data_IF_406086611340
#
_entry.id   IF_406086611340
#
_cell.length_a   1.000
_cell.length_b   1.000
_cell.length_c   1.000
_cell.angle_alpha   90.00
_cell.angle_beta   90.00
_cell.angle_gamma   90.00
#
_symmetry.space_group_name_H-M   'P 1'
#
loop_
_entity.id
_entity.type
_entity.pdbx_description
1 polymer ?
#
# COMPACT_ATOMS: atom_id res chain seq x y z
N UNK A 1 46.97 84.49 10.73
CA UNK A 1 46.21 83.63 11.19
C UNK A 1 44.80 83.51 10.02
N UNK A 2 45.36 82.91 9.00
CA UNK A 2 44.04 82.73 8.26
C UNK A 2 44.23 81.41 7.26
N UNK A 3 44.70 80.54 7.59
CA UNK A 3 44.95 78.96 6.96
C UNK A 3 44.25 77.50 7.51
N UNK A 4 44.25 77.72 8.72
CA UNK A 4 43.52 76.64 9.65
C UNK A 4 41.81 76.42 9.06
N UNK A 5 41.15 77.59 8.70
CA UNK A 5 39.88 76.91 8.02
C UNK A 5 40.20 75.73 7.04
N UNK A 6 41.08 75.88 5.75
CA UNK A 6 41.20 75.20 5.05
C UNK A 6 41.24 73.92 5.31
N UNK A 7 41.72 73.34 6.42
CA UNK A 7 42.65 72.05 6.64
C UNK A 7 41.01 71.24 7.37
N UNK A 8 40.41 72.47 8.40
CA UNK A 8 39.58 71.78 9.14
C UNK A 8 38.15 71.26 7.81
N UNK A 9 37.73 72.22 6.76
CA UNK A 9 37.08 71.82 5.86
C UNK A 9 37.15 70.53 4.61
N UNK A 10 38.47 70.31 4.60
CA UNK A 10 39.17 69.00 3.99
C UNK A 10 39.10 68.02 4.66
N UNK A 11 39.26 68.30 6.17
CA UNK A 11 39.03 67.18 7.19
C UNK A 11 37.14 66.84 7.10
N UNK A 12 36.72 67.92 7.42
CA UNK A 12 35.32 67.67 7.29
C UNK A 12 34.30 66.72 5.95
N UNK A 13 34.78 67.32 5.00
CA UNK A 13 34.88 66.64 3.82
C UNK A 13 35.35 65.22 3.50
N UNK A 14 36.13 65.10 3.76
CA UNK A 14 36.73 63.73 4.02
C UNK A 14 35.99 62.88 5.16
N UNK A 15 35.61 63.31 5.80
CA UNK A 15 34.70 62.42 7.50
C UNK A 15 33.73 62.35 6.33
N UNK A 16 33.03 63.27 5.78
CA UNK A 16 31.48 62.90 5.08
C UNK A 16 31.65 62.31 4.31
N UNK A 17 32.89 62.47 3.15
CA UNK A 17 33.16 60.81 1.74
C UNK A 17 33.40 59.26 2.75
N UNK A 18 34.00 59.04 3.90
CA UNK A 18 34.04 58.22 4.42
C UNK A 18 32.50 57.67 4.75
N UNK A 19 32.00 58.45 5.60
CA UNK A 19 30.33 58.36 6.30
C UNK A 19 29.67 58.05 5.05
N UNK A 20 29.41 58.16 3.95
CA UNK A 20 29.04 58.08 2.27
C UNK A 20 29.22 56.46 1.73
N UNK A 21 30.71 56.51 2.07
CA UNK A 21 31.09 54.99 1.68
C UNK A 21 30.74 54.17 2.82
N UNK A 22 30.63 54.17 4.41
CA UNK A 22 30.53 53.54 5.40
C UNK A 22 29.08 53.65 5.45
N UNK A 23 27.96 53.97 5.00
CA UNK A 23 26.58 54.30 4.51
C UNK A 23 26.33 53.08 3.45
N UNK A 24 27.31 53.49 2.46
CA UNK A 24 26.92 52.65 0.92
C UNK A 24 27.57 51.22 1.05
N UNK A 25 28.15 51.14 2.01
CA UNK A 25 28.81 49.53 2.80
C UNK A 25 27.94 48.71 2.99
N UNK A 26 26.88 49.74 4.12
CA UNK A 26 26.55 48.91 5.17
C UNK A 26 24.81 48.52 4.22
N UNK A 27 24.75 49.42 3.42
CA UNK A 27 22.98 49.43 3.03
C UNK A 27 23.35 47.66 1.52
N UNK A 28 24.49 48.12 1.10
CA UNK A 28 24.99 46.43 0.03
C UNK A 28 24.78 45.18 1.50
N UNK A 29 25.83 45.43 2.36
CA UNK A 29 25.37 44.17 2.89
C UNK A 29 24.05 44.20 3.41
N UNK A 30 23.53 44.73 3.84
CA UNK A 30 22.02 44.57 4.43
C UNK A 30 21.15 43.82 3.05
N UNK A 31 21.57 44.87 2.34
CA UNK A 31 20.75 44.18 1.03
C UNK A 31 21.11 42.67 0.44
N UNK A 32 22.53 42.54 0.43
CA UNK A 32 23.17 40.64 0.72
C UNK A 32 22.22 40.09 1.37
N UNK A 33 21.88 40.15 2.71
CA UNK A 33 21.80 39.64 3.61
C UNK A 33 20.00 39.25 3.90
N UNK A 34 19.28 40.65 2.91
CA UNK A 34 17.83 40.30 2.97
C UNK A 34 17.76 39.22 1.55
N UNK A 35 18.83 39.52 0.39
CA UNK A 35 18.78 38.56 -0.57
C UNK A 35 18.98 36.97 -0.05
N UNK A 36 20.06 36.35 0.66
CA UNK A 36 20.37 35.15 1.42
C UNK A 36 19.62 34.62 2.36
N UNK A 37 18.80 35.37 3.06
CA UNK A 37 17.48 34.79 3.75
C UNK A 37 16.35 34.53 2.82
N UNK A 38 15.69 35.21 2.21
CA UNK A 38 14.73 35.14 0.98
C UNK A 38 14.93 33.94 -0.11
N UNK A 39 16.50 33.72 -0.72
CA UNK A 39 17.14 32.52 -0.91
C UNK A 39 16.92 31.24 0.28
N UNK A 40 17.40 31.42 1.10
CA UNK A 40 16.90 30.21 1.77
C UNK A 40 16.04 29.86 2.20
N UNK A 41 14.67 30.87 2.30
CA UNK A 41 13.22 30.83 2.28
C UNK A 41 12.59 29.74 1.55
N UNK A 42 13.13 30.23 0.55
CA UNK A 42 12.77 29.55 -1.06
C UNK A 42 13.29 27.83 -0.72
N UNK A 43 14.46 27.96 -0.43
CA UNK A 43 15.38 26.28 -0.24
C UNK A 43 14.85 25.45 0.76
N UNK A 44 14.19 26.36 1.82
CA UNK A 44 13.58 25.25 3.11
C UNK A 44 12.19 24.90 2.20
N UNK A 45 11.44 26.01 1.57
CA UNK A 45 9.95 25.45 1.07
C UNK A 45 10.13 24.44 -0.18
N UNK A 46 11.35 24.63 -1.14
CA UNK A 46 11.58 23.64 -2.05
C UNK A 46 11.94 22.23 -1.39
N UNK A 47 12.72 22.25 -0.04
CA UNK A 47 13.03 20.97 0.53
C UNK A 47 11.58 20.51 1.14
N UNK A 48 11.07 21.51 2.08
CA UNK A 48 9.48 20.67 2.34
C UNK A 48 8.63 20.17 0.78
N UNK A 49 8.46 20.65 0.18
CA UNK A 49 7.89 20.16 -1.14
C UNK A 49 8.75 19.12 -1.78
N UNK A 50 10.03 18.71 -1.68
CA UNK A 50 10.65 17.92 -2.18
C UNK A 50 9.80 16.45 -1.00
N UNK A 51 9.48 16.55 0.23
CA UNK A 51 9.31 16.03 1.14
C UNK A 51 7.86 15.70 0.67
N UNK A 52 7.24 14.84 -0.24
CA UNK A 52 6.10 15.28 -0.40
C UNK A 52 5.22 14.30 0.62
N UNK A 53 3.96 13.99 0.24
CA UNK A 53 2.96 14.15 0.97
C UNK A 53 3.12 12.26 1.06
N UNK A 54 2.99 11.96 -0.01
CA UNK A 54 3.43 10.69 -0.56
C UNK A 54 4.72 9.93 0.13
N UNK A 55 5.57 10.68 0.39
CA UNK A 55 7.34 9.68 1.00
C UNK A 55 6.74 9.71 2.35
N UNK A 56 6.25 10.98 3.11
CA UNK A 56 5.44 10.59 5.00
C UNK A 56 5.07 9.62 5.09
N UNK A 57 3.78 9.71 4.24
CA UNK A 57 2.79 8.09 4.36
C UNK A 57 3.77 6.85 3.79
N UNK A 58 4.64 7.10 3.11
CA UNK A 58 5.58 5.78 2.75
C UNK A 58 6.20 5.34 3.90
N UNK A 59 7.49 6.72 4.53
CA UNK A 59 8.02 6.55 5.89
C UNK A 59 6.75 5.71 6.96
N UNK A 60 6.04 6.20 7.11
CA UNK A 60 4.64 5.88 8.20
C UNK A 60 4.49 4.57 8.01
N UNK A 61 3.93 3.81 6.91
CA UNK A 61 3.45 2.99 6.62
C UNK A 61 4.98 1.63 6.36
N UNK A 62 5.98 1.90 5.95
CA UNK A 62 7.24 1.26 6.49
C UNK A 62 7.49 0.93 7.96
N UNK A 63 7.26 1.95 9.21
CA UNK A 63 7.86 1.98 10.11
C UNK A 63 6.47 0.71 10.40
N UNK A 64 5.37 1.48 10.16
CA UNK A 64 4.17 0.51 11.03
C UNK A 64 4.33 -1.53 10.39
N UNK A 65 4.53 -1.06 9.71
CA UNK A 65 5.34 -2.52 9.20
C UNK A 65 6.07 -3.09 9.19
N UNK A 66 7.39 -3.15 9.75
CA UNK A 66 8.25 -3.46 10.40
C UNK A 66 7.58 -3.47 11.94
N UNK A 67 7.04 -2.45 12.44
CA UNK A 67 6.19 -2.92 13.86
C UNK A 67 5.55 -4.10 13.71
N UNK A 68 5.07 -4.21 12.64
CA UNK A 68 4.06 -5.32 12.60
C UNK A 68 4.67 -7.05 12.60
N UNK A 69 5.73 -7.05 11.55
CA UNK A 69 6.66 -7.88 11.65
C UNK A 69 7.44 -8.21 12.66
N UNK A 70 8.26 -7.33 13.70
CA UNK A 70 8.64 -7.03 14.82
C UNK A 70 7.52 -7.93 16.01
N UNK A 71 6.41 -7.74 16.36
CA UNK A 71 5.67 -8.10 16.65
C UNK A 71 5.13 -9.56 16.30
N UNK A 72 4.98 -9.84 14.99
CA UNK A 72 4.88 -11.23 14.78
C UNK A 72 6.34 -12.59 15.27
N UNK A 73 7.37 -11.60 15.41
CA UNK A 73 8.42 -12.59 15.35
C UNK A 73 8.72 -12.74 16.43
N UNK A 74 8.26 -11.75 17.65
CA UNK A 74 7.98 -11.83 18.86
C UNK A 74 6.83 -12.78 19.16
N UNK A 75 5.75 -12.91 19.13
CA UNK A 75 4.76 -14.08 18.90
C UNK A 75 5.05 -15.05 18.86
N UNK A 76 5.86 -15.64 17.75
CA UNK A 76 6.29 -17.10 17.21
C UNK A 76 7.66 -17.45 18.14
N UNK A 77 8.26 -16.37 18.75
CA UNK A 77 9.38 -16.94 19.33
C UNK A 77 8.68 -17.12 20.72
N UNK A 78 7.64 -16.64 21.57
CA UNK A 78 6.55 -17.07 22.75
C UNK A 78 6.05 -18.14 22.07
N UNK A 79 5.35 -18.15 21.42
CA UNK A 79 4.80 -19.91 20.77
C UNK A 79 6.06 -20.81 21.11
N UNK A 80 6.80 -20.35 20.59
CA UNK A 80 7.87 -21.54 20.51
C UNK A 80 8.35 -22.15 22.15
N UNK A 81 8.61 -21.12 22.68
CA UNK A 81 9.23 -21.23 23.93
C UNK A 81 8.21 -21.86 24.94
N UNK A 82 6.89 -21.55 24.83
CA UNK A 82 5.94 -22.22 25.32
C UNK A 82 5.72 -23.89 24.70
N UNK A 83 5.70 -23.66 23.51
CA UNK A 83 6.17 -25.63 23.05
C UNK A 83 7.07 -25.76 23.81
N UNK A 84 8.73 -25.87 24.08
CA UNK A 84 9.67 -26.27 23.99
C UNK A 84 9.14 -26.64 25.75
N UNK A 85 8.58 -25.49 26.60
CA UNK A 85 8.50 -25.87 27.91
C UNK A 85 7.50 -27.06 27.77
N UNK A 86 6.11 -26.75 27.30
CA UNK A 86 5.18 -27.93 27.14
C UNK A 86 6.57 -29.07 26.83
N UNK A 87 6.50 -29.72 25.71
CA UNK A 87 7.46 -31.07 25.45
C UNK A 87 8.21 -31.12 26.61
N UNK A 88 8.92 -30.26 27.29
CA UNK A 88 10.38 -30.54 28.74
C UNK A 88 9.53 -31.45 29.64
N UNK A 89 8.10 -30.65 30.00
CA UNK A 89 7.25 -30.96 31.04
C UNK A 89 6.31 -32.56 30.31
N UNK A 90 6.42 -32.74 29.72
CA UNK A 90 5.93 -33.82 29.00
C UNK A 90 7.09 -35.25 29.26
N UNK A 91 7.91 -34.70 28.57
CA UNK A 91 9.19 -35.75 28.95
C UNK A 91 9.36 -36.01 30.32
N UNK A 92 9.55 -35.02 30.98
CA UNK A 92 9.30 -35.37 32.67
C UNK A 92 8.66 -36.31 32.87
N UNK A 93 7.03 -36.32 32.55
CA UNK A 93 5.87 -37.36 33.14
C UNK A 93 6.08 -38.61 32.47
N UNK A 94 6.74 -38.52 31.45
CA UNK A 94 6.91 -39.77 30.75
C UNK A 94 8.51 -40.59 31.45
N UNK A 95 9.03 -40.06 31.97
CA UNK A 95 10.71 -39.97 32.72
C UNK A 95 9.95 -40.49 34.40
N UNK A 96 8.94 -39.49 34.40
CA UNK A 96 7.96 -40.06 35.97
C UNK A 96 7.45 -41.21 35.78
N UNK A 97 7.15 -41.69 34.65
CA UNK A 97 5.84 -43.00 34.33
C UNK A 97 6.23 -43.98 35.41
N UNK A 98 5.05 -44.05 36.70
CA UNK A 98 4.68 -45.39 37.70
C UNK A 98 4.08 -44.97 38.60
N UNK A 99 3.10 -43.88 39.05
CA UNK A 99 1.63 -44.07 39.64
C UNK A 99 0.70 -43.54 39.13
N UNK A 100 -0.30 -45.05 39.21
CA UNK A 100 -1.44 -45.08 38.54
C UNK A 100 -2.69 -44.35 38.86
N UNK A 101 -2.93 -42.81 39.14
CA UNK A 101 -3.46 -41.86 39.68
C UNK A 101 -4.24 -41.75 37.89
N UNK A 102 -5.99 -41.19 38.38
CA UNK A 102 -6.81 -41.46 37.48
C UNK A 102 -6.40 -39.72 36.85
N UNK A 103 -6.14 -38.75 37.88
CA UNK A 103 -5.66 -37.06 37.56
C UNK A 103 -4.51 -36.99 36.78
N UNK A 104 -3.52 -37.68 36.88
CA UNK A 104 -2.47 -37.68 35.79
C UNK A 104 -2.80 -37.98 34.49
N UNK A 105 -3.47 -39.06 34.50
CA UNK A 105 -3.83 -39.14 32.90
C UNK A 105 -4.82 -38.28 32.56
N UNK A 106 -5.17 -37.33 32.96
CA UNK A 106 -6.20 -36.81 32.54
C UNK A 106 -5.51 -35.27 32.21
N UNK A 107 -4.36 -34.89 33.36
CA UNK A 107 -3.67 -33.93 32.88
C UNK A 107 -2.38 -34.30 31.91
N UNK A 108 -2.19 -34.96 31.28
CA UNK A 108 -1.40 -35.76 30.17
C UNK A 108 -2.05 -35.15 28.84
N UNK A 109 -3.77 -36.17 29.11
CA UNK A 109 -4.30 -35.81 28.05
C UNK A 109 -4.50 -34.22 27.53
N UNK A 110 -4.62 -33.64 28.47
CA UNK A 110 -4.99 -31.90 28.35
C UNK A 110 -3.71 -31.50 27.46
N UNK A 111 -2.43 -31.78 28.11
CA UNK A 111 -1.44 -31.43 27.68
C UNK A 111 -0.94 -31.76 26.38
N UNK A 112 -1.86 -32.27 25.82
CA UNK A 112 -1.43 -34.20 24.66
C UNK A 112 -2.44 -33.01 23.68
N UNK A 113 -3.60 -32.29 23.88
CA UNK A 113 -4.32 -31.49 22.85
C UNK A 113 -4.05 -30.28 22.73
N UNK A 114 -3.29 -30.10 23.98
CA UNK A 114 -2.36 -28.40 24.05
C UNK A 114 -1.63 -28.43 23.02
N UNK A 115 -0.36 -29.24 22.96
CA UNK A 115 0.70 -29.65 21.74
C UNK A 115 0.13 -29.56 20.20
N UNK A 116 -1.23 -30.12 20.28
CA UNK A 116 -1.40 -30.22 18.79
C UNK A 116 -1.54 -29.41 18.82
N UNK A 117 -3.02 -28.66 19.54
CA UNK A 117 -3.64 -27.56 19.16
C UNK A 117 -2.34 -26.00 18.82
N UNK A 118 -1.69 -26.17 19.65
CA UNK A 118 -0.20 -25.26 19.57
C UNK A 118 1.15 -25.52 18.15
N UNK A 119 0.65 -26.84 17.69
CA UNK A 119 1.06 -27.07 16.32
C UNK A 119 0.46 -26.91 15.19
N UNK A 120 -0.70 -27.01 15.29
CA UNK A 120 -1.96 -26.97 14.16
C UNK A 120 -1.61 -25.03 13.59
N UNK A 121 -1.54 -24.65 15.02
CA UNK A 121 -1.10 -22.80 15.05
C UNK A 121 0.02 -22.10 14.53
N UNK A 122 1.06 -23.48 14.70
CA UNK A 122 2.72 -23.25 14.23
C UNK A 122 2.46 -23.55 12.73
N UNK A 123 2.03 -24.50 12.39
CA UNK A 123 1.56 -24.91 10.92
C UNK A 123 1.08 -23.75 10.51
N UNK A 124 0.27 -23.40 10.52
CA UNK A 124 -1.00 -22.79 10.26
C UNK A 124 -0.30 -21.17 9.75
N UNK A 125 0.67 -20.20 11.02
CA UNK A 125 1.56 -19.45 10.66
C UNK A 125 2.61 -19.45 9.83
N UNK A 126 3.44 -20.97 9.84
CA UNK A 126 4.38 -21.07 9.01
C UNK A 126 3.40 -20.90 7.43
N UNK A 127 2.24 -21.65 7.31
CA UNK A 127 1.64 -21.52 5.89
C UNK A 127 1.59 -20.25 5.61
N UNK A 128 0.68 -19.65 6.25
CA UNK A 128 0.85 -18.35 6.14
C UNK A 128 2.08 -17.01 5.74
N UNK A 129 2.83 -17.27 6.51
CA UNK A 129 4.46 -16.80 6.10
C UNK A 129 4.63 -17.11 4.70
N UNK A 130 4.84 -18.52 4.60
CA UNK A 130 5.09 -19.13 3.55
C UNK A 130 4.43 -18.86 1.55
N UNK A 131 3.24 -18.68 2.51
CA UNK A 131 2.40 -17.66 1.26
C UNK A 131 2.67 -16.33 1.22
N UNK A 132 3.37 -15.58 2.06
CA UNK A 132 3.26 -14.49 1.79
C UNK A 132 4.60 -14.59 1.17
N UNK A 133 5.42 -14.63 1.46
CA UNK A 133 7.07 -15.23 1.53
C UNK A 133 6.91 -15.36 -0.25
N UNK A 134 6.23 -16.10 -0.81
CA UNK A 134 5.89 -17.00 -2.08
C UNK A 134 5.09 -15.68 -2.95
N UNK A 135 4.19 -15.12 -2.12
CA UNK A 135 3.49 -13.86 -2.98
C UNK A 135 4.85 -12.65 -3.17
N UNK A 136 5.73 -12.39 -2.48
CA UNK A 136 6.64 -11.89 -2.76
C UNK A 136 7.61 -12.28 -3.91
N UNK A 137 8.16 -13.38 -3.81
CA UNK A 137 9.15 -13.81 -4.73
C UNK A 137 7.96 -13.80 -6.25
N UNK A 138 7.06 -14.22 -6.33
CA UNK A 138 6.40 -14.27 -7.40
C UNK A 138 6.22 -12.90 -8.13
N UNK A 139 6.04 -12.31 -6.88
CA UNK A 139 6.28 -10.50 -7.48
C UNK A 139 8.07 -10.24 -7.68
N UNK A 140 8.73 -10.56 -7.43
CA UNK A 140 10.04 -10.34 -7.88
C UNK A 140 10.37 -11.21 -8.73
N UNK A 141 9.69 -12.47 -9.80
CA UNK A 141 10.20 -12.90 -10.59
C UNK A 141 9.00 -12.71 -12.15
N UNK A 142 8.52 -11.41 -11.67
CA UNK A 142 7.89 -10.85 -12.95
C UNK A 142 9.07 -10.04 -13.55
N UNK A 143 8.90 -9.84 -15.43
CA UNK A 143 9.94 -9.63 -16.05
C UNK A 143 10.40 -7.69 -15.78
N UNK A 144 11.54 -7.84 -16.37
CA UNK A 144 12.20 -6.61 -15.41
C UNK A 144 11.97 -5.21 -16.34
N UNK A 145 10.57 -5.28 -16.90
CA UNK A 145 10.17 -3.88 -17.34
C UNK A 145 9.66 -2.75 -16.45
N UNK A 146 8.93 -3.11 -15.34
CA UNK A 146 7.93 -2.12 -13.99
C UNK A 146 9.21 -1.14 -13.44
N UNK A 147 9.47 -0.02 -12.95
CA UNK A 147 9.96 0.41 -12.13
C UNK A 147 9.43 0.12 -10.73
N UNK A 148 10.03 0.01 -9.88
CA UNK A 148 10.02 0.09 -8.40
C UNK A 148 8.64 0.69 -8.12
N UNK A 149 8.71 2.49 -8.69
CA UNK A 149 7.53 3.07 -8.60
C UNK A 149 6.19 2.24 -9.06
N UNK A 150 6.11 1.36 -10.38
CA UNK A 150 4.84 0.81 -10.60
C UNK A 150 4.43 -0.31 -10.01
N UNK A 151 5.88 -0.95 -9.23
CA UNK A 151 4.80 -1.93 -8.13
C UNK A 151 4.69 -1.27 -6.51
N UNK A 152 5.09 0.00 -6.52
CA UNK A 152 4.99 0.57 -5.31
C UNK A 152 3.30 1.20 -5.27
N UNK A 153 2.63 1.86 -6.47
CA UNK A 153 1.34 2.47 -7.55
C UNK A 153 0.54 1.14 -7.42
N UNK A 154 0.95 -0.27 -7.85
CA UNK A 154 0.25 -1.48 -8.10
C UNK A 154 -0.33 -2.02 -6.82
N UNK A 155 0.74 -1.89 -5.22
CA UNK A 155 0.72 -2.52 -4.02
C UNK A 155 -0.78 -1.54 -3.92
N UNK A 156 -0.12 0.09 -3.75
CA UNK A 156 -1.02 1.16 -3.64
C UNK A 156 -2.58 1.18 -3.85
N UNK A 157 -2.62 0.61 -5.13
CA UNK A 157 -4.21 0.36 -6.07
C UNK A 157 -4.66 -1.01 -5.02
N UNK A 158 -4.04 -1.84 -4.76
CA UNK A 158 -4.66 -3.22 -4.50
C UNK A 158 -4.79 -2.94 -2.85
N UNK A 159 -4.15 -1.71 -2.53
CA UNK A 159 -4.62 -1.69 -1.23
C UNK A 159 -5.99 -0.87 -0.86
N UNK A 160 -5.96 0.03 -1.67
CA UNK A 160 -7.18 1.16 -1.49
C UNK A 160 -8.41 0.41 -2.24
N UNK A 161 -8.79 -0.52 -3.22
CA UNK A 161 -9.44 -1.03 -4.21
C UNK A 161 -9.46 -2.79 -4.31
N UNK A 162 -8.61 -3.24 -3.29
CA UNK A 162 -8.35 -4.40 -3.34
C UNK A 162 -8.66 -5.82 -4.93
N UNK A 163 -7.84 -4.86 -5.32
CA UNK A 163 -7.93 -5.40 -7.16
C UNK A 163 -6.33 -5.72 -7.19
N UNK A 164 -6.37 -7.42 -7.99
CA UNK A 164 -5.75 -8.52 -8.18
C UNK A 164 -5.67 -8.63 -9.39
N UNK A 165 -4.60 -8.10 -10.27
CA UNK A 165 -4.13 -8.35 -11.43
C UNK A 165 -3.35 -10.07 -11.74
N UNK A 166 -4.23 -10.59 -12.27
CA UNK A 166 -3.51 -12.04 -12.27
C UNK A 166 -3.27 -12.12 -13.85
N UNK A 167 -2.03 -11.99 -14.16
CA UNK A 167 -1.20 -12.52 -15.65
C UNK A 167 -1.52 -13.65 -15.89
N UNK A 168 -2.07 -13.98 -17.00
CA UNK A 168 -1.99 -15.34 -17.28
C UNK A 168 -1.09 -15.68 -18.88
N UNK A 169 0.22 -15.77 -18.15
CA UNK A 169 1.16 -16.00 -19.69
C UNK A 169 1.01 -16.50 -20.49
N UNK A 170 0.15 -17.52 -20.58
CA UNK A 170 -0.76 -18.37 -21.76
C UNK A 170 -1.35 -17.33 -22.96
N UNK A 171 -2.14 -16.75 -21.96
CA UNK A 171 -3.47 -15.38 -22.81
C UNK A 171 -2.63 -14.36 -23.04
N UNK A 172 -2.71 -13.36 -24.46
CA UNK A 172 -2.26 -12.19 -24.25
C UNK A 172 -3.33 -11.13 -23.82
N UNK A 173 -4.11 -11.68 -23.39
CA UNK A 173 -5.47 -10.89 -22.92
C UNK A 173 -5.18 -10.85 -21.34
N UNK A 174 -5.53 -9.82 -20.60
CA UNK A 174 -5.42 -9.49 -19.31
C UNK A 174 -6.37 -9.85 -18.39
N UNK A 175 -6.20 -10.72 -17.01
CA UNK A 175 -7.69 -10.85 -16.61
C UNK A 175 -7.20 -10.64 -14.97
N UNK A 176 -8.46 -9.52 -14.77
CA UNK A 176 -7.96 -8.28 -13.43
C UNK A 176 -9.11 -9.62 -12.14
N UNK A 177 -8.86 -9.58 -11.28
CA UNK A 177 -9.74 -10.42 -10.32
C UNK A 177 -9.79 -9.31 -9.48
N UNK A 178 -11.06 -8.93 -9.13
CA UNK A 178 -11.62 -7.60 -7.62
C UNK A 178 -12.56 -8.49 -6.81
N UNK A 179 -12.10 -7.81 -5.99
CA UNK A 179 -12.34 -7.59 -4.09
C UNK A 179 -13.36 -6.32 -3.38
N UNK A 180 -14.55 -6.08 -4.15
CA UNK A 180 -15.10 -4.98 -3.68
C UNK A 180 -15.92 -5.50 -1.88
N UNK A 181 -15.45 -4.53 -1.27
CA UNK A 181 -16.04 -5.04 -0.14
C UNK A 181 -15.90 -3.33 0.75
N UNK A 182 -16.85 -2.97 1.16
CA UNK A 182 -16.99 -1.57 1.53
C UNK A 182 -18.28 -1.25 2.55
N UNK A 183 -18.19 -0.71 3.77
CA UNK A 183 -19.01 -0.31 4.79
C UNK A 183 -20.31 0.09 4.26
N UNK A 184 -21.29 -0.09 4.26
CA UNK A 184 -22.61 0.29 3.37
C UNK A 184 -23.07 -0.13 2.05
N UNK A 185 -22.07 -1.14 1.95
CA UNK A 185 -22.19 -1.86 0.60
C UNK A 185 -22.24 -3.52 1.03
N UNK A 186 -22.82 -3.94 -0.58
CA UNK A 186 -22.49 -5.67 -0.51
C UNK A 186 -20.98 -5.85 -1.10
N UNK A 187 -20.94 -6.93 -0.19
CA UNK A 187 -19.45 -7.43 -0.72
C UNK A 187 -19.57 -8.05 -2.20
N UNK A 188 -18.68 -7.98 -3.27
CA UNK A 188 -18.92 -8.56 -4.33
C UNK A 188 -17.19 -9.07 -4.87
N UNK A 189 -17.29 -10.42 -5.47
CA UNK A 189 -16.45 -10.67 -5.85
C UNK A 189 -16.71 -10.85 -7.83
N UNK A 190 -15.40 -10.45 -8.76
CA UNK A 190 -15.63 -10.53 -9.62
C UNK A 190 -14.25 -10.29 -10.35
N UNK A 191 -14.06 -10.75 -11.99
CA UNK A 191 -13.17 -10.48 -12.77
C UNK A 191 -13.40 -9.83 -13.74
N UNK A 192 -12.82 -9.01 -14.41
CA UNK A 192 -12.65 -8.31 -15.67
C UNK A 192 -11.82 -8.87 -16.66
N UNK A 193 -12.32 -9.89 -17.60
CA UNK A 193 -11.29 -10.08 -18.81
C UNK A 193 -11.00 -9.08 -20.22
N UNK A 194 -10.36 -8.90 -20.55
CA UNK A 194 -10.04 -7.78 -21.94
C UNK A 194 -10.21 -8.65 -23.23
N UNK A 195 -11.02 -8.80 -24.02
CA UNK A 195 -11.59 -9.56 -25.26
C UNK A 195 -12.08 -8.36 -26.21
N UNK A 196 -11.57 -9.60 -27.66
CA UNK A 196 -11.25 -8.59 -29.05
C UNK A 196 -12.56 -8.92 -29.74
N UNK A 197 -13.77 -8.33 -29.40
CA UNK A 197 -14.42 -8.80 -31.11
C UNK A 197 -14.37 -8.23 -32.55
N UNK A 198 -14.25 -9.20 -33.52
CA UNK A 198 -14.85 -8.61 -34.44
C UNK A 198 -15.73 -8.17 -34.88
N UNK A 199 -16.24 -7.03 -35.46
CA UNK A 199 -17.46 -6.14 -35.56
C UNK A 199 -17.00 -6.05 -37.26
N UNK A 200 -18.22 -6.57 -38.32
CA UNK A 200 -18.67 -6.18 -39.47
C UNK A 200 -18.74 -4.08 -39.48
N UNK A 201 -18.15 -3.95 -40.08
CA UNK A 201 -18.14 -2.73 -40.54
C UNK A 201 -19.04 -2.22 -42.03
N UNK A 202 -20.42 -1.34 -41.46
CA UNK A 202 -21.07 -0.93 -42.25
C UNK A 202 -20.96 -0.46 -43.69
N UNK A 203 -19.72 -0.38 -44.02
CA UNK A 203 -19.11 0.23 -45.68
C UNK A 203 -18.02 -0.96 -45.90
N UNK A 204 -18.49 -2.21 -45.90
CA UNK A 204 -17.75 -3.24 -46.70
C UNK A 204 -16.36 -3.81 -46.90
N UNK A 205 -16.20 -5.04 -46.62
CA UNK A 205 -14.85 -5.65 -46.54
C UNK A 205 -13.95 -5.76 -45.52
N UNK A 206 -14.18 -4.45 -44.75
CA UNK A 206 -13.14 -4.38 -43.46
C UNK A 206 -13.89 -4.63 -42.10
N UNK A 207 -12.81 -5.76 -41.85
CA UNK A 207 -13.04 -5.89 -40.40
C UNK A 207 -13.06 -5.10 -39.30
N UNK A 208 -13.16 -4.76 -38.01
CA UNK A 208 -12.97 -4.21 -37.19
C UNK A 208 -12.39 -4.24 -36.26
N UNK A 209 -11.49 -4.44 -35.29
CA UNK A 209 -11.38 -5.32 -34.10
C UNK A 209 -11.57 -4.34 -32.93
N UNK A 210 -12.43 -4.75 -31.93
CA UNK A 210 -12.56 -3.88 -30.77
C UNK A 210 -12.38 -4.49 -29.75
N UNK A 211 -11.77 -3.50 -29.36
CA UNK A 211 -11.56 -4.08 -27.56
C UNK A 211 -12.68 -3.66 -26.43
N UNK A 212 -13.04 -5.12 -25.77
CA UNK A 212 -13.94 -5.16 -25.28
C UNK A 212 -13.63 -5.58 -23.43
N UNK A 213 -14.46 -5.27 -22.60
CA UNK A 213 -14.28 -5.89 -21.35
C UNK A 213 -15.38 -7.39 -21.61
N UNK A 214 -15.05 -8.08 -20.32
CA UNK A 214 -15.49 -9.67 -20.03
C UNK A 214 -16.11 -9.59 -18.71
N UNK A 215 -16.96 -9.10 -18.15
CA UNK A 215 -17.34 -8.95 -16.40
C UNK A 215 -18.15 -10.49 -15.95
N UNK A 216 -17.37 -10.95 -15.07
CA UNK A 216 -17.53 -12.00 -14.77
C UNK A 216 -18.03 -12.16 -13.23
N UNK A 217 -19.25 -12.58 -12.68
CA UNK A 217 -19.65 -12.05 -11.07
C UNK A 217 -18.82 -13.11 -10.61
N UNK A 218 -18.44 -13.59 -9.45
CA UNK A 218 -18.55 -14.62 -8.51
C UNK A 218 -18.96 -14.73 -7.14
N UNK A 219 -20.75 -15.03 -8.15
CA UNK A 219 -21.67 -15.09 -7.00
C UNK A 219 -21.83 -16.71 -5.67
N UNK A 220 -21.54 -16.78 -5.04
CA UNK A 220 -21.91 -17.73 -3.48
C UNK A 220 -23.21 -17.45 -3.11
N UNK A 221 -24.35 -18.19 -3.26
CA UNK A 221 -25.65 -18.61 -2.93
C UNK A 221 -25.87 -17.97 -1.39
N UNK A 222 -24.89 -18.72 -0.63
CA UNK A 222 -24.94 -18.05 0.48
C UNK A 222 -24.28 -17.19 1.19
N UNK A 223 -22.88 -16.29 0.71
CA UNK A 223 -22.68 -15.30 1.16
C UNK A 223 -23.01 -14.20 0.29
N UNK A 224 -23.45 -14.14 -0.61
CA UNK A 224 -24.49 -13.11 -1.62
C UNK A 224 -25.71 -13.11 -1.67
N UNK A 225 -26.60 -14.05 -0.48
CA UNK A 225 -27.66 -13.81 -0.62
C UNK A 225 -28.58 -12.48 -0.07
N UNK A 226 -27.67 -11.43 0.62
CA UNK A 226 -27.88 -10.23 1.00
C UNK A 226 -28.42 -9.41 -0.64
N UNK A 227 -27.62 -9.42 -1.19
CA UNK A 227 -27.21 -8.92 -2.33
C UNK A 227 -28.05 -9.43 -3.56
N UNK A 228 -28.24 -10.81 -3.54
CA UNK A 228 -29.10 -11.49 -4.47
C UNK A 228 -30.80 -10.87 -4.57
N UNK A 229 -31.20 -10.61 -3.27
CA UNK A 229 -32.13 -10.48 -2.74
C UNK A 229 -32.39 -8.71 -3.13
N UNK A 230 -31.48 -8.01 -2.94
CA UNK A 230 -31.20 -6.46 -2.87
C UNK A 230 -32.44 -5.83 -4.14
N UNK A 231 -33.18 -4.75 -3.71
CA UNK A 231 -33.99 -4.63 -4.75
C UNK A 231 -32.89 -3.17 -5.58
N UNK A 232 -31.50 -3.25 -5.10
CA UNK A 232 -30.78 -2.18 -5.50
C UNK A 232 -29.56 -2.27 -7.01
N UNK A 233 -30.18 -3.96 -6.88
CA UNK A 233 -28.94 -4.25 -7.62
C UNK A 233 -29.71 -5.02 -8.93
N UNK A 234 -29.30 -4.06 -10.57
CA UNK A 234 -29.87 -4.75 -11.42
C UNK A 234 -29.48 -6.43 -11.73
N UNK A 235 -30.45 -7.05 -12.32
CA UNK A 235 -30.34 -8.81 -12.63
C UNK A 235 -29.33 -8.43 -13.86
N UNK A 236 -28.90 -7.96 -14.78
CA UNK A 236 -27.51 -7.90 -15.79
C UNK A 236 -26.89 -7.78 -14.42
N UNK A 237 -26.21 -7.30 -13.68
CA UNK A 237 -24.98 -7.04 -12.87
C UNK A 237 -24.83 -8.56 -11.92
N UNK A 238 -25.69 -9.53 -12.04
CA UNK A 238 -25.50 -10.74 -11.50
C UNK A 238 -25.15 -11.82 -12.88
N UNK A 239 -25.25 -11.29 -14.17
CA UNK A 239 -24.88 -12.48 -15.51
C UNK A 239 -23.05 -11.85 -15.32
N UNK A 240 -22.77 -12.78 -16.50
CA UNK A 240 -21.89 -12.57 -17.59
C UNK A 240 -21.69 -11.23 -18.12
N UNK A 241 -21.02 -10.09 -18.54
CA UNK A 241 -21.72 -9.24 -19.67
C UNK A 241 -20.70 -8.67 -20.20
N UNK A 242 -20.19 -8.78 -21.10
CA UNK A 242 -19.39 -7.76 -22.58
C UNK A 242 -19.75 -6.52 -22.89
N UNK A 243 -19.12 -5.68 -22.73
CA UNK A 243 -18.95 -4.39 -22.83
C UNK A 243 -17.65 -3.95 -23.63
N UNK A 244 -17.90 -2.37 -24.21
CA UNK A 244 -17.06 -2.08 -24.85
C UNK A 244 -15.99 -1.22 -23.81
N UNK A 245 -14.34 -1.21 -23.97
CA UNK A 245 -13.65 -0.86 -23.03
C UNK A 245 -14.39 0.83 -22.96
N UNK A 246 -14.21 1.59 -23.03
CA UNK A 246 -14.67 2.85 -22.97
C UNK A 246 -15.71 3.14 -22.34
N UNK A 247 -16.60 1.94 -22.32
CA UNK A 247 -17.51 1.75 -20.98
C UNK A 247 -17.76 1.73 -19.52
N UNK A 248 -16.05 1.38 -19.06
CA UNK A 248 -15.45 0.32 -18.18
C UNK A 248 -16.46 1.38 -16.93
N UNK A 249 -15.95 2.67 -17.07
CA UNK A 249 -15.53 3.63 -16.10
C UNK A 249 -17.54 3.98 -15.49
N UNK A 250 -18.28 3.76 -16.57
CA UNK A 250 -19.87 4.01 -16.55
C UNK A 250 -20.35 2.54 -16.04
N UNK A 251 -19.99 1.76 -16.29
CA UNK A 251 -19.91 0.18 -15.92
C UNK A 251 -19.73 -0.05 -14.62
N UNK A 252 -18.81 0.60 -13.98
CA UNK A 252 -18.16 0.45 -12.90
C UNK A 252 -18.96 1.39 -11.56
N UNK A 253 -19.46 2.40 -12.43
CA UNK A 253 -19.87 3.42 -11.23
C UNK A 253 -21.62 3.40 -11.12
N UNK A 254 -21.76 2.74 -12.15
CA UNK A 254 -23.33 1.67 -12.14
C UNK A 254 -23.42 0.58 -10.94
N UNK A 255 -22.39 -0.23 -11.25
CA UNK A 255 -22.23 -1.54 -10.46
C UNK A 255 -22.14 -0.72 -8.87
N UNK A 256 -21.05 0.37 -8.70
CA UNK A 256 -20.93 0.31 -6.96
C UNK A 256 -22.03 0.74 -6.96
N UNK A 257 -22.84 1.36 -7.61
CA UNK A 257 -24.56 2.35 -7.13
C UNK A 257 -25.58 0.60 -6.87
N UNK A 258 -25.20 -0.39 -7.65
CA UNK A 258 -26.28 -1.08 -7.14
C UNK A 258 -25.88 -2.32 -5.71
N UNK A 259 -24.27 -2.28 -5.68
CA UNK A 259 -23.71 -2.33 -4.38
C UNK A 259 -24.29 -2.15 -3.31
N UNK A 260 -24.53 -0.99 -3.22
CA UNK A 260 -25.17 -0.12 -2.13
C UNK A 260 -26.10 -0.72 -0.95
N UNK A 261 -26.34 -0.92 0.11
CA UNK A 261 -26.82 -1.66 0.90
C UNK A 261 -28.21 -0.68 0.98
#
# INVERSE_FOLDING_TARGET
MRQTNSIDDVEAALQQVRSQYEHNIDERIAQATREREAIQEQFDRLKELRVTQSEKTLVEWKRASEARQRHAVESLNAWKQRAEHAEHRLHELEREGTSAAPESSRRVQQLEEEVARLTDKLAAARQERDAEAQRAAELEQMPEGASEDERAVRRLYEDLTGETEVHDPVHKLRRFRFLFTSAGYHDLQFTLEESQLRVPTHHGTSTEIRDDLVYIPHLDETRDAALLDSPTMPSHFLEQIRFERNAATKFLTSLQKGLKK
#
